data_IF_378635216311
#
_entry.id   IF_378635216311
#
_cell.length_a   1.000
_cell.length_b   1.000
_cell.length_c   1.000
_cell.angle_alpha   90.00
_cell.angle_beta   90.00
_cell.angle_gamma   90.00
#
_symmetry.space_group_name_H-M   'P 1'
#
loop_
_entity.id
_entity.type
_entity.pdbx_description
1 polymer ?
#
# COMPACT_ATOMS: atom_id res chain seq x y z
N UNK A 1 6.51 9.49 -36.49
CA UNK A 1 7.18 8.73 -35.44
C UNK A 1 5.75 9.14 -33.97
N UNK A 2 5.43 8.14 -33.57
CA UNK A 2 4.73 8.27 -32.71
C UNK A 2 5.31 8.04 -31.23
N UNK A 3 5.25 8.91 -30.76
CA UNK A 3 6.11 9.42 -29.57
C UNK A 3 5.21 8.36 -28.40
N UNK A 4 6.58 7.47 -27.68
CA UNK A 4 6.07 6.32 -27.09
C UNK A 4 5.07 7.06 -25.74
N UNK A 5 5.45 8.15 -25.45
CA UNK A 5 3.93 8.83 -24.25
C UNK A 5 3.03 8.34 -24.99
N UNK A 6 2.25 9.04 -25.97
CA UNK A 6 1.34 8.81 -26.68
C UNK A 6 0.49 7.44 -26.78
N UNK A 7 1.68 6.26 -27.19
CA UNK A 7 0.99 5.04 -26.89
C UNK A 7 0.41 4.62 -25.24
N UNK A 8 1.49 5.15 -24.28
CA UNK A 8 0.91 4.75 -23.04
C UNK A 8 -0.35 5.30 -22.56
N UNK A 9 -0.63 6.53 -23.09
CA UNK A 9 -1.90 6.94 -22.57
C UNK A 9 -2.84 6.88 -23.39
N UNK A 10 -3.27 6.43 -24.49
CA UNK A 10 -4.06 6.02 -25.76
C UNK A 10 -4.38 4.34 -24.82
N UNK A 11 -3.40 3.39 -23.58
CA UNK A 11 -3.34 2.48 -22.83
C UNK A 11 -4.39 2.74 -22.03
N UNK A 12 -3.92 3.10 -21.38
CA UNK A 12 -4.79 3.79 -20.02
C UNK A 12 -5.96 4.83 -20.05
N UNK A 13 -7.01 4.40 -20.65
CA UNK A 13 -8.38 5.08 -20.91
C UNK A 13 -8.21 5.92 -19.23
N UNK A 14 -8.91 7.48 -19.37
CA UNK A 14 -8.73 8.06 -18.32
C UNK A 14 -8.07 8.09 -17.06
N UNK A 15 -6.68 7.44 -17.56
CA UNK A 15 -5.46 7.71 -16.14
C UNK A 15 -4.04 8.23 -17.02
N UNK A 16 -3.66 9.38 -16.24
CA UNK A 16 -2.14 9.51 -16.77
C UNK A 16 -1.12 8.58 -15.86
N UNK A 17 -0.13 8.18 -17.10
CA UNK A 17 1.07 7.39 -17.17
C UNK A 17 1.75 8.14 -17.48
N UNK A 18 2.64 7.89 -16.16
CA UNK A 18 4.29 8.62 -16.29
C UNK A 18 5.01 7.50 -16.98
N UNK A 19 5.16 8.12 -18.39
CA UNK A 19 5.83 7.54 -19.69
C UNK A 19 7.42 6.88 -18.95
N UNK A 20 8.33 7.65 -17.89
CA UNK A 20 9.52 7.12 -17.53
C UNK A 20 9.43 6.40 -16.80
N UNK A 21 8.38 6.34 -15.84
CA UNK A 21 8.23 4.68 -15.37
C UNK A 21 8.10 3.76 -15.55
N UNK A 22 6.88 4.08 -16.79
CA UNK A 22 6.81 2.85 -18.07
C UNK A 22 8.17 2.35 -18.58
N UNK A 23 8.81 2.96 -19.09
CA UNK A 23 10.25 2.70 -19.82
C UNK A 23 11.52 2.48 -18.91
N UNK A 24 11.21 3.05 -17.83
CA UNK A 24 12.62 2.29 -16.71
C UNK A 24 11.87 1.03 -16.25
N UNK A 25 10.33 0.68 -16.19
CA UNK A 25 10.48 -0.39 -15.88
C UNK A 25 9.79 -1.43 -16.93
N UNK A 26 9.97 -0.92 -18.11
CA UNK A 26 10.28 -1.79 -19.12
C UNK A 26 8.76 -2.87 -19.39
N UNK A 27 7.83 -2.32 -19.11
CA UNK A 27 6.49 -2.53 -18.86
C UNK A 27 5.73 -2.93 -20.10
N UNK A 28 5.17 -4.06 -20.99
CA UNK A 28 4.55 -3.98 -21.35
C UNK A 28 2.91 -3.73 -21.44
N UNK A 29 2.29 -3.83 -22.87
CA UNK A 29 1.02 -3.23 -23.07
C UNK A 29 -0.14 -3.89 -22.26
N UNK A 30 -0.13 -5.14 -22.02
CA UNK A 30 -0.84 -5.64 -21.49
C UNK A 30 -1.30 -5.58 -20.05
N UNK A 31 0.30 -5.77 -19.38
CA UNK A 31 0.76 -5.20 -18.31
C UNK A 31 0.07 -4.37 -17.69
N UNK A 32 0.33 -2.75 -18.37
CA UNK A 32 -0.16 -1.38 -18.18
C UNK A 32 -1.96 -1.15 -18.26
N UNK A 33 -2.11 -1.81 -19.02
CA UNK A 33 -3.65 -2.00 -18.84
C UNK A 33 -4.44 -2.90 -18.08
N UNK A 34 -3.56 -3.97 -17.15
CA UNK A 34 -4.26 -4.50 -16.13
C UNK A 34 -4.10 -3.69 -14.93
N UNK A 35 -2.72 -2.98 -14.70
CA UNK A 35 -2.39 -2.11 -13.40
C UNK A 35 -3.86 -0.83 -13.85
N UNK A 36 -3.62 -0.29 -14.81
CA UNK A 36 -4.58 0.83 -14.75
C UNK A 36 -5.97 0.80 -15.00
N UNK A 37 -6.61 -0.51 -14.52
CA UNK A 37 -7.64 -1.22 -14.38
C UNK A 37 -7.56 -1.30 -12.91
N UNK A 38 -7.10 -1.60 -12.75
CA UNK A 38 -6.52 -2.04 -10.72
C UNK A 38 -6.75 -0.45 -10.07
N UNK A 39 -5.43 0.44 -10.68
CA UNK A 39 -6.17 1.64 -10.40
C UNK A 39 -7.30 2.18 -10.15
N UNK A 40 -7.78 1.86 -11.59
CA UNK A 40 -9.56 2.80 -11.50
C UNK A 40 -10.28 2.16 -10.35
N UNK A 41 -10.19 0.76 -10.24
CA UNK A 41 -10.91 0.11 -9.54
C UNK A 41 -10.62 0.59 -7.69
N UNK A 42 -9.51 1.49 -7.31
CA UNK A 42 -9.16 1.77 -6.50
C UNK A 42 -8.12 1.15 -5.65
N UNK A 43 -7.55 0.37 -6.22
CA UNK A 43 -6.54 -0.78 -5.44
C UNK A 43 -5.70 -0.08 -5.17
N UNK A 44 -4.92 0.63 -5.31
CA UNK A 44 -3.28 1.43 -4.71
C UNK A 44 -4.22 2.07 -3.84
N UNK A 45 -5.18 3.09 -3.29
CA UNK A 45 -6.27 3.69 -2.41
C UNK A 45 -6.96 2.39 -1.32
N UNK A 46 -7.02 1.50 -1.13
CA UNK A 46 -7.41 0.55 -0.58
C UNK A 46 -6.80 -0.45 -0.36
N UNK A 47 -5.92 -0.66 -0.42
CA UNK A 47 -4.68 -1.52 -0.10
C UNK A 47 -4.46 -2.40 1.39
N UNK A 48 -4.27 -1.38 1.98
CA UNK A 48 -3.91 -1.71 3.11
C UNK A 48 -5.42 -2.01 4.28
N UNK A 49 -6.99 -1.35 3.73
CA UNK A 49 -8.00 -1.74 4.59
C UNK A 49 -8.05 -3.28 3.95
N UNK A 50 -7.88 -3.76 2.95
CA UNK A 50 -7.62 -5.05 2.63
C UNK A 50 -7.09 -6.16 2.77
N UNK A 51 -6.94 -6.54 3.85
CA UNK A 51 -6.21 -7.15 4.62
C UNK A 51 -6.23 -8.52 3.92
N UNK A 52 -4.77 -9.17 3.28
CA UNK A 52 -5.95 -10.65 2.42
C UNK A 52 -4.41 -10.74 1.73
N UNK A 53 -4.32 -11.74 1.92
CA UNK A 53 -2.80 -12.66 0.91
C UNK A 53 -2.76 -12.13 -0.16
N UNK A 54 -3.88 -11.78 -0.50
CA UNK A 54 -3.40 -11.28 -1.74
C UNK A 54 -2.61 -10.02 -2.07
N UNK A 55 -2.54 -9.00 -1.06
CA UNK A 55 -1.70 -8.44 -0.82
C UNK A 55 -0.01 -8.24 -0.95
N UNK A 56 0.22 -9.26 -0.26
CA UNK A 56 0.99 -9.89 -0.34
C UNK A 56 1.80 -10.61 -1.25
N UNK A 57 0.84 -10.87 -2.46
CA UNK A 57 1.21 -11.81 -3.94
C UNK A 57 1.20 -10.19 -4.39
N UNK A 58 0.92 -9.42 -4.65
CA UNK A 58 0.83 -8.68 -5.60
C UNK A 58 1.28 -7.10 -5.55
N UNK A 59 2.41 -7.22 -4.10
CA UNK A 59 3.26 -6.23 -4.03
C UNK A 59 3.73 -5.47 -4.82
N UNK A 60 4.50 -6.15 -6.15
CA UNK A 60 4.98 -5.25 -7.39
C UNK A 60 4.12 -4.82 -8.26
N UNK A 61 3.44 -4.68 -8.31
CA UNK A 61 1.95 -4.51 -8.85
C UNK A 61 1.46 -2.83 -8.22
N UNK A 62 1.25 -3.25 -6.70
CA UNK A 62 0.96 -1.47 -6.17
C UNK A 62 2.20 -0.88 -6.48
N UNK A 63 3.39 -1.21 -5.82
CA UNK A 63 4.50 -0.48 -6.36
C UNK A 63 4.52 0.16 -7.61
N UNK A 64 4.33 -0.81 -8.87
CA UNK A 64 4.09 -0.04 -10.13
C UNK A 64 3.14 0.62 -10.09
N UNK A 65 2.23 0.39 -9.38
CA UNK A 65 0.85 1.42 -9.78
C UNK A 65 0.91 2.45 -9.20
N UNK A 66 2.00 2.97 -8.17
CA UNK A 66 2.43 4.40 -7.49
C UNK A 66 3.35 4.93 -7.86
N UNK A 67 4.15 4.23 -8.81
CA UNK A 67 5.18 4.93 -9.77
C UNK A 67 4.81 5.26 -10.80
N UNK A 68 3.22 4.51 -11.59
CA UNK A 68 3.02 4.76 -12.87
C UNK A 68 1.96 5.97 -13.02
N UNK A 69 0.77 5.87 -11.83
CA UNK A 69 -0.29 6.47 -11.75
C UNK A 69 -0.50 7.85 -10.90
N UNK A 70 0.61 8.15 -10.22
CA UNK A 70 0.41 9.28 -8.92
C UNK A 70 1.37 10.50 -9.67
N UNK A 71 0.95 11.51 -10.14
CA UNK A 71 1.76 12.65 -10.65
C UNK A 71 2.11 13.30 -10.33
N UNK A 72 1.48 13.46 -8.77
CA UNK A 72 1.75 14.34 -7.80
C UNK A 72 2.09 14.91 -6.59
N UNK A 73 3.18 15.50 -5.92
CA UNK A 73 3.16 15.36 -4.08
C UNK A 73 2.23 15.39 -4.10
N UNK A 74 1.03 16.13 -3.61
CA UNK A 74 -0.63 16.28 -3.17
C UNK A 74 -1.29 15.21 -3.27
N UNK A 75 -0.90 14.00 -4.52
CA UNK A 75 -1.61 12.98 -4.63
C UNK A 75 -0.85 11.67 -3.77
N UNK A 76 0.56 12.16 -3.92
CA UNK A 76 1.23 10.84 -3.21
C UNK A 76 0.77 10.98 -1.53
N UNK A 77 1.01 12.03 -1.16
CA UNK A 77 0.32 12.91 0.63
C UNK A 77 -0.98 11.82 0.73
N UNK A 78 -1.86 12.36 0.05
CA UNK A 78 -3.17 11.60 0.26
C UNK A 78 -3.42 10.38 0.20
N UNK A 79 -2.16 9.70 -0.55
CA UNK A 79 -2.52 8.29 -0.97
C UNK A 79 -1.46 7.74 1.12
N UNK A 80 -1.09 8.44 1.17
CA UNK A 80 -0.12 8.20 2.03
C UNK A 80 -0.52 8.48 3.81
N UNK A 81 -1.63 9.59 3.36
CA UNK A 81 -2.70 9.44 4.33
C UNK A 81 -3.69 8.15 4.71
N UNK A 82 -3.89 7.82 3.12
CA UNK A 82 -4.93 6.45 3.20
C UNK A 82 -4.46 5.76 3.84
N UNK A 83 -3.18 5.25 3.63
CA UNK A 83 -1.98 4.19 4.33
C UNK A 83 -2.11 4.11 6.41
N UNK A 84 -1.86 5.30 6.36
CA UNK A 84 -1.67 5.68 8.11
C UNK A 84 -3.43 5.51 8.40
N UNK A 85 -4.04 5.88 7.90
CA UNK A 85 -6.08 5.04 8.09
C UNK A 85 -5.54 3.93 8.40
N UNK A 86 -5.77 3.19 6.98
CA UNK A 86 -5.80 1.67 7.15
C UNK A 86 -4.96 1.13 7.91
N UNK A 87 -3.72 1.12 7.69
CA UNK A 87 -2.64 0.42 9.02
C UNK A 87 -3.29 0.87 10.43
N UNK A 88 -3.62 1.68 10.68
CA UNK A 88 -4.11 2.27 12.30
C UNK A 88 -6.04 1.17 12.20
N UNK A 89 -6.45 1.14 11.50
CA UNK A 89 -7.67 0.21 11.67
C UNK A 89 -7.23 -0.80 11.72
N UNK A 90 -6.16 -1.52 11.06
CA UNK A 90 -5.95 -2.97 10.68
C UNK A 90 -5.43 -3.21 11.84
N UNK A 91 -4.49 -2.42 12.42
CA UNK A 91 -4.07 -2.52 13.87
C UNK A 91 -5.01 -2.68 15.72
N UNK A 92 -5.99 -1.81 14.98
CA UNK A 92 -7.33 -1.64 16.03
C UNK A 92 -7.89 -2.80 16.02
N UNK A 93 -8.39 -3.64 14.79
CA UNK A 93 -9.33 -5.05 14.14
C UNK A 93 -8.78 -6.05 14.37
N UNK A 94 -7.27 -6.06 14.53
CA UNK A 94 -6.58 -7.10 15.02
C UNK A 94 -6.00 -6.92 15.62
N UNK A 95 -6.77 -6.38 17.45
CA UNK A 95 -5.99 -6.31 18.47
C UNK A 95 -4.79 -5.95 18.59
N UNK A 96 -3.92 -6.01 17.45
CA UNK A 96 -2.19 -5.37 17.28
C UNK A 96 -2.00 -4.17 18.22
N UNK A 97 -0.74 -4.35 19.35
CA UNK A 97 -0.76 -3.08 20.30
C UNK A 97 1.16 -2.74 19.60
N UNK A 98 1.13 -1.59 19.25
CA UNK A 98 1.88 -0.86 18.81
C UNK A 98 2.65 -0.35 19.50
N UNK A 99 3.92 -0.14 19.85
CA UNK A 99 4.55 0.14 21.14
C UNK A 99 5.76 1.34 21.12
N UNK A 100 6.29 2.58 21.31
CA UNK A 100 6.74 3.80 20.83
C UNK A 100 8.43 3.02 21.05
N UNK A 101 8.43 1.58 21.35
CA UNK A 101 9.72 1.24 21.04
C UNK A 101 10.21 -0.22 19.53
N UNK A 102 8.47 0.07 19.18
CA UNK A 102 8.64 -0.73 17.56
C UNK A 102 9.34 -0.50 17.01
N UNK A 103 9.81 -1.26 15.93
CA UNK A 103 10.63 -0.43 14.91
C UNK A 103 10.25 -1.62 13.60
N UNK A 104 10.27 -1.32 12.20
CA UNK A 104 9.82 -2.30 11.22
C UNK A 104 10.78 -3.11 10.90
N UNK A 105 11.95 -3.41 12.25
CA UNK A 105 12.55 -4.75 12.46
C UNK A 105 12.09 -5.80 13.73
N UNK A 106 10.91 -5.07 14.41
CA UNK A 106 10.53 -5.59 15.47
C UNK A 106 8.63 -5.61 15.04
N UNK A 107 8.16 -5.47 14.30
CA UNK A 107 7.05 -5.46 14.35
C UNK A 107 6.57 -6.92 14.15
N UNK A 108 5.25 -7.14 14.77
CA UNK A 108 5.11 -8.36 13.74
C UNK A 108 4.46 -8.90 12.92
N UNK A 109 4.82 -10.66 12.41
CA UNK A 109 4.76 -10.79 11.18
C UNK A 109 3.65 -10.65 10.36
N UNK A 110 2.31 -10.83 11.04
CA UNK A 110 1.43 -9.77 10.55
C UNK A 110 0.83 -8.46 10.28
N UNK A 111 1.78 -7.78 10.92
CA UNK A 111 1.75 -5.85 10.20
C UNK A 111 3.28 -5.64 9.42
N UNK A 112 4.17 -6.60 9.47
CA UNK A 112 5.31 -6.72 8.64
C UNK A 112 5.21 -6.28 7.41
N UNK A 113 3.68 -7.38 6.64
CA UNK A 113 3.35 -7.13 5.36
C UNK A 113 3.02 -6.05 4.76
N UNK A 114 2.46 -5.15 5.53
CA UNK A 114 1.70 -3.84 5.19
C UNK A 114 2.64 -2.98 5.20
N UNK A 115 3.28 -2.71 6.52
CA UNK A 115 4.88 -1.61 6.32
C UNK A 115 5.32 -1.70 5.97
N UNK A 116 6.05 -3.00 4.87
CA UNK A 116 7.01 -3.29 4.09
C UNK A 116 6.96 -2.59 2.42
N UNK A 117 5.51 -2.96 2.49
CA UNK A 117 4.57 -2.34 1.63
C UNK A 117 4.05 -0.60 1.31
N UNK A 118 3.81 -0.36 2.85
CA UNK A 118 4.17 1.22 2.70
C UNK A 118 5.48 1.68 2.54
N UNK A 119 6.86 1.48 3.25
CA UNK A 119 7.71 1.53 2.97
C UNK A 119 8.00 1.81 1.58
N UNK A 120 7.88 0.66 1.29
CA UNK A 120 8.81 0.74 -0.53
C UNK A 120 8.11 1.69 -1.26
N UNK A 121 6.07 1.54 -1.22
CA UNK A 121 5.24 2.89 -1.76
C UNK A 121 5.70 4.37 -1.55
N UNK A 122 6.02 4.85 0.06
CA UNK A 122 6.54 5.97 0.44
C UNK A 122 8.31 6.35 -0.42
N UNK A 123 9.01 5.22 -0.39
CA UNK A 123 10.07 5.46 -1.16
C UNK A 123 10.20 5.79 -2.59
N UNK A 124 8.99 5.12 -3.13
CA UNK A 124 8.93 5.66 -4.74
C UNK A 124 8.19 6.92 -4.26
N UNK A 125 7.36 7.44 -3.58
CA UNK A 125 6.97 8.86 -3.59
C UNK A 125 8.01 9.49 -3.04
N UNK A 126 9.01 9.46 -2.18
CA UNK A 126 9.93 10.20 -1.79
C UNK A 126 11.28 10.40 -2.93
N UNK A 127 11.55 9.30 -3.67
CA UNK A 127 12.68 9.43 -4.91
C UNK A 127 11.58 10.26 -5.83
N UNK A 128 10.19 10.05 -6.29
CA UNK A 128 9.58 11.00 -7.54
C UNK A 128 9.34 12.19 -7.38
N UNK A 129 8.68 12.71 -5.67
CA UNK A 129 8.26 14.05 -5.49
C UNK A 129 9.12 14.75 -4.71
N UNK A 130 10.64 14.00 -3.86
CA UNK A 130 11.50 14.69 -2.57
C UNK A 130 10.00 15.03 -1.68
N UNK A 131 9.15 14.29 -1.04
CA UNK A 131 8.52 14.48 -0.27
C UNK A 131 8.75 13.85 1.19
N UNK A 132 8.44 14.42 2.10
CA UNK A 132 8.72 13.44 3.51
C UNK A 132 8.90 12.59 3.86
N UNK A 133 9.82 11.26 4.13
CA UNK A 133 9.48 9.68 4.39
C UNK A 133 8.73 9.83 5.82
N UNK A 134 7.91 9.28 5.86
CA UNK A 134 6.80 8.74 6.66
C UNK A 134 7.36 7.01 7.25
N UNK A 135 8.04 7.45 8.53
CA UNK A 135 7.94 6.04 9.27
C UNK A 135 5.95 5.29 9.48
N UNK A 136 5.78 4.31 9.32
CA UNK A 136 4.33 4.13 9.61
C UNK A 136 4.37 3.32 10.98
N UNK A 137 5.41 3.19 11.26
CA UNK A 137 5.22 2.75 13.35
C UNK A 137 5.26 3.64 14.00
N UNK A 138 5.69 4.87 13.80
CA UNK A 138 5.83 5.85 14.75
C UNK A 138 4.38 6.35 14.53
N UNK A 139 3.59 6.83 13.12
CA UNK A 139 2.24 7.44 12.96
C UNK A 139 1.36 6.60 13.78
N UNK A 140 1.95 4.89 13.69
CA UNK A 140 0.28 4.43 14.62
C UNK A 140 0.94 4.36 16.06
N UNK A 141 1.85 4.86 17.10
CA UNK A 141 2.36 4.93 18.04
C UNK A 141 1.43 6.17 18.80
N UNK A 142 0.92 7.08 17.96
CA UNK A 142 0.67 8.43 18.21
C UNK A 142 -1.07 8.17 18.22
N UNK A 143 -1.73 7.78 17.70
CA UNK A 143 -3.26 7.27 17.44
C UNK A 143 -3.60 6.53 18.60
N UNK A 144 -4.81 6.53 19.48
CA UNK A 144 -5.19 5.82 20.27
C UNK A 144 -6.11 4.49 19.39
N UNK A 145 -5.56 3.40 20.09
CA UNK A 145 -5.93 2.19 19.16
C UNK A 145 -7.78 2.43 19.80
N UNK A 146 -8.55 2.82 19.30
CA UNK A 146 -9.96 2.52 19.48
C UNK A 146 -10.49 1.27 19.60
N UNK A 147 -10.75 0.55 20.99
CA UNK A 147 -10.73 -0.92 20.86
C UNK A 147 -12.36 -1.42 20.49
N UNK A 148 -13.23 -0.48 20.39
CA UNK A 148 -14.93 -0.49 19.86
C UNK A 148 -15.39 -1.54 18.78
N UNK A 149 -14.48 -1.25 17.73
CA UNK A 149 -14.48 -2.04 16.31
C UNK A 149 -13.71 -3.74 16.16
N UNK A 150 -13.40 -4.33 17.13
CA UNK A 150 -13.43 -5.50 16.65
C UNK A 150 -14.03 -6.33 15.45
N UNK A 151 -13.34 -6.44 14.33
CA UNK A 151 -14.30 -7.40 13.72
C UNK A 151 -14.42 -8.63 13.81
N UNK A 152 -14.90 -9.29 14.17
CA UNK A 152 -15.06 -11.50 14.34
C UNK A 152 -14.40 -11.73 13.13
N UNK A 153 -14.91 -11.42 11.83
CA UNK A 153 -14.17 -12.27 10.80
C UNK A 153 -12.78 -12.16 10.49
N UNK A 154 -12.48 -10.49 10.37
CA UNK A 154 -10.78 -10.23 10.73
C UNK A 154 -10.21 -10.92 11.95
N UNK A 155 -10.81 -11.23 12.74
CA UNK A 155 -10.25 -11.91 14.32
C UNK A 155 -9.84 -12.70 13.79
N UNK A 156 -10.69 -13.53 13.66
CA UNK A 156 -10.74 -15.03 13.47
C UNK A 156 -9.94 -15.25 11.62
N UNK A 157 -9.61 -14.44 11.06
CA UNK A 157 -8.88 -14.98 9.85
C UNK A 157 -7.53 -14.67 9.90
N UNK A 158 -7.23 -13.64 11.52
CA UNK A 158 -5.65 -13.57 11.74
C UNK A 158 -5.13 -14.54 12.74
N UNK A 159 -6.35 -14.65 13.40
CA UNK A 159 -5.85 -16.24 14.56
C UNK A 159 -5.05 -17.35 13.74
N UNK A 160 -6.48 -17.54 12.38
CA UNK A 160 -6.35 -19.13 12.03
C UNK A 160 -4.82 -18.94 11.01
N UNK A 161 -4.54 -17.94 10.52
CA UNK A 161 -3.61 -17.40 9.37
C UNK A 161 -2.17 -17.70 10.52
N UNK A 162 -2.08 -16.90 11.52
CA UNK A 162 -0.59 -17.02 12.23
C UNK A 162 -0.82 -17.48 13.40
N UNK A 163 -2.00 -18.12 13.86
CA UNK A 163 -1.82 -19.62 14.77
C UNK A 163 -2.04 -18.67 16.62
N UNK A 164 -2.27 -17.60 16.62
CA UNK A 164 -2.66 -17.07 17.94
C UNK A 164 -3.17 -17.89 18.70
N UNK A 165 -3.75 -18.77 17.87
CA UNK A 165 -5.09 -20.17 19.43
C UNK A 165 -4.41 -20.77 19.86
N UNK A 166 -3.33 -21.24 19.25
CA UNK A 166 -2.15 -22.80 19.06
C UNK A 166 -1.93 -22.96 20.14
N UNK A 167 -1.56 -22.24 21.18
CA UNK A 167 -0.75 -22.41 22.11
C UNK A 167 -2.07 -22.85 23.68
N UNK A 168 -2.19 -23.76 23.66
CA UNK A 168 -2.46 -24.61 25.23
C UNK A 168 -1.25 -25.33 25.54
#
# INVERSE_FOLDING_TARGET
MTNSSDKFYQASTGCYVDSTAARRMEIDMPKLRKLADAYRMGWLHNVLSRITPLTLQRRDDYIAMADLFIDSAESAEHVLDRFDADLELFCSVAEIQVTPHMTLKTVSDELSAHTNLYEEIAEVFYKKFDIERRDPIKTLTLSPIMSEHSNPFIKEFMDSRFKRNDEN
#
